data_IF_249916477889
#
_entry.id   IF_249916477889
#
_cell.length_a   1.000
_cell.length_b   1.000
_cell.length_c   1.000
_cell.angle_alpha   90.00
_cell.angle_beta   90.00
_cell.angle_gamma   90.00
#
_symmetry.space_group_name_H-M   'P 1'
#
loop_
_entity.id
_entity.type
_entity.pdbx_description
1 polymer ?
#
# COMPACT_ATOMS: atom_id res chain seq x y z
N UNK A 1 -14.92 6.83 62.73
CA UNK A 1 -15.25 7.29 61.49
C UNK A 1 -14.59 6.74 60.12
N UNK A 2 -13.81 5.61 60.10
CA UNK A 2 -12.78 5.64 58.98
C UNK A 2 -13.30 5.64 57.51
N UNK A 3 -12.88 7.09 57.10
CA UNK A 3 -13.28 6.87 55.45
C UNK A 3 -12.68 6.35 54.48
N UNK A 4 -13.34 5.29 54.26
CA UNK A 4 -12.38 4.10 52.91
C UNK A 4 -12.27 5.18 51.49
N UNK A 5 -10.83 5.57 51.08
CA UNK A 5 -10.89 6.27 49.90
C UNK A 5 -10.67 5.05 48.95
N UNK A 6 -11.86 5.02 48.33
CA UNK A 6 -11.68 3.93 47.11
C UNK A 6 -10.94 4.65 46.27
N UNK A 7 -9.75 4.19 45.78
CA UNK A 7 -8.58 4.73 44.44
C UNK A 7 -9.04 3.78 43.03
N UNK A 8 -9.71 4.28 42.48
CA UNK A 8 -9.91 4.02 41.21
C UNK A 8 -8.66 4.08 40.53
N UNK A 9 -8.11 3.06 40.31
CA UNK A 9 -7.10 2.95 39.08
C UNK A 9 -7.77 2.68 37.81
N UNK A 10 -7.45 3.38 36.73
CA UNK A 10 -8.35 3.74 35.52
C UNK A 10 -7.00 2.84 34.92
N UNK A 11 -6.86 1.87 34.66
CA UNK A 11 -5.87 0.85 33.68
C UNK A 11 -5.97 1.50 32.40
N UNK A 12 -6.08 2.80 31.78
CA UNK A 12 -5.64 3.02 30.40
C UNK A 12 -4.48 1.85 30.02
N UNK A 13 -5.51 1.50 29.20
CA UNK A 13 -4.98 0.20 28.41
C UNK A 13 -4.57 0.78 27.22
N UNK A 14 -3.93 1.18 26.49
CA UNK A 14 -3.56 1.76 25.52
C UNK A 14 -3.11 0.49 24.88
N UNK A 15 -3.88 0.24 23.64
CA UNK A 15 -3.94 -1.03 22.74
C UNK A 15 -3.07 -0.36 21.79
N UNK A 16 -1.78 -0.78 21.82
CA UNK A 16 -0.99 -0.53 20.80
C UNK A 16 -1.22 -1.81 19.87
N UNK A 17 -1.88 -1.28 18.77
CA UNK A 17 -2.23 -1.59 17.67
C UNK A 17 -1.10 -1.76 16.45
N UNK A 18 -0.39 -3.02 16.96
CA UNK A 18 0.78 -3.27 16.12
C UNK A 18 0.61 -3.64 15.12
N UNK A 19 0.56 -3.02 14.02
CA UNK A 19 1.02 -3.56 12.07
C UNK A 19 0.89 -5.21 12.04
N UNK A 20 -0.19 -5.77 11.99
CA UNK A 20 -0.28 -6.76 11.71
C UNK A 20 -0.10 -7.60 10.39
N UNK A 21 1.27 -8.16 10.14
CA UNK A 21 1.37 -8.55 8.39
C UNK A 21 0.38 -9.32 7.59
N UNK A 22 -0.31 -8.73 7.44
CA UNK A 22 -1.50 -9.19 6.61
C UNK A 22 -1.38 -10.78 5.44
N UNK A 23 -2.31 -11.60 6.04
CA UNK A 23 -2.33 -12.74 5.45
C UNK A 23 -3.71 -13.07 4.55
N UNK A 24 -3.00 -13.97 3.60
CA UNK A 24 -3.86 -14.21 2.30
C UNK A 24 -5.21 -14.26 3.21
N UNK A 25 -6.62 -13.85 1.92
CA UNK A 25 -8.06 -14.02 2.50
C UNK A 25 -8.44 -12.61 3.44
N UNK A 26 -7.41 -12.16 4.26
CA UNK A 26 -7.59 -10.83 5.21
C UNK A 26 -8.40 -9.78 4.26
N UNK A 27 -8.72 -8.83 4.59
CA UNK A 27 -9.68 -7.53 4.12
C UNK A 27 -8.71 -6.51 3.89
N UNK A 28 -8.61 -5.97 2.82
CA UNK A 28 -7.91 -4.76 2.81
C UNK A 28 -8.15 -3.06 3.78
N UNK A 29 -7.40 -2.99 4.01
CA UNK A 29 -7.49 -2.32 5.59
C UNK A 29 -8.06 -0.71 4.37
N UNK A 30 -9.22 -0.07 5.28
CA UNK A 30 -9.71 1.17 5.33
C UNK A 30 -8.95 2.46 5.38
N UNK A 31 -8.36 3.50 4.29
CA UNK A 31 -7.33 3.96 4.55
C UNK A 31 -7.77 5.25 3.46
N UNK A 32 -7.21 6.14 3.57
CA UNK A 32 -7.53 7.35 2.53
C UNK A 32 -6.09 7.74 1.86
N UNK A 33 -5.84 8.37 0.56
CA UNK A 33 -4.70 8.79 0.14
C UNK A 33 -4.81 10.02 0.11
N UNK A 34 -3.71 11.14 0.15
CA UNK A 34 -4.32 12.69 -0.52
C UNK A 34 -3.60 13.00 -1.24
N UNK A 35 -3.53 13.31 -2.37
CA UNK A 35 -2.48 13.89 -3.07
C UNK A 35 -2.94 14.91 -4.05
N UNK A 36 -2.35 16.30 -4.22
CA UNK A 36 -2.60 17.24 -4.87
C UNK A 36 -2.01 16.88 -6.07
N UNK A 37 -1.55 16.11 -6.60
CA UNK A 37 -0.97 15.23 -7.60
C UNK A 37 -2.05 14.61 -8.89
N UNK A 38 -2.00 13.96 -8.09
CA UNK A 38 -3.24 12.79 -8.53
C UNK A 38 -4.58 12.52 -8.15
N UNK A 39 -4.93 13.43 -7.23
CA UNK A 39 -6.10 13.34 -6.71
C UNK A 39 -6.12 12.28 -5.37
N UNK A 40 -7.28 12.77 -5.02
CA UNK A 40 -7.62 12.02 -3.46
C UNK A 40 -8.01 10.28 -3.84
N UNK A 41 -7.71 9.44 -3.09
CA UNK A 41 -8.50 7.72 -2.87
C UNK A 41 -8.93 7.56 -1.68
N UNK A 42 -10.18 6.89 -1.85
CA UNK A 42 -11.36 6.82 -0.52
C UNK A 42 -11.37 5.44 -0.81
N UNK A 43 -11.99 4.85 0.26
CA UNK A 43 -12.62 3.51 0.45
C UNK A 43 -13.24 3.35 -0.54
N UNK A 44 -14.31 3.92 -0.92
CA UNK A 44 -15.67 3.87 -2.27
C UNK A 44 -14.75 3.64 -3.71
N UNK A 45 -13.60 4.14 -3.41
CA UNK A 45 -13.24 4.25 -5.16
C UNK A 45 -12.42 2.83 -5.48
N UNK A 46 -12.04 2.10 -3.96
CA UNK A 46 -12.01 0.72 -4.98
C UNK A 46 -13.14 -0.40 -4.72
N UNK A 47 -13.82 -0.17 -4.65
CA UNK A 47 -14.76 -1.49 -3.99
C UNK A 47 -15.30 -2.00 -5.55
N UNK A 48 -15.23 -3.42 -5.13
CA UNK A 48 -15.33 -4.17 -6.77
C UNK A 48 -14.27 -4.64 -7.92
N UNK A 49 -13.19 -3.74 -7.48
CA UNK A 49 -11.87 -3.26 -8.40
C UNK A 49 -10.86 -4.74 -7.81
N UNK A 50 -10.19 -5.26 -8.74
CA UNK A 50 -8.92 -5.70 -7.84
C UNK A 50 -7.84 -4.41 -7.89
N UNK A 51 -6.72 -4.36 -6.39
CA UNK A 51 -6.42 -3.16 -6.09
C UNK A 51 -5.12 -3.93 -5.99
N UNK A 52 -3.59 -3.43 -6.66
CA UNK A 52 -2.78 -3.46 -6.23
C UNK A 52 -2.06 -2.25 -5.50
N UNK A 53 -1.78 -2.10 -4.12
CA UNK A 53 -0.93 -1.43 -3.35
C UNK A 53 0.35 -2.45 -2.98
N UNK A 54 1.33 -1.03 -3.96
CA UNK A 54 2.47 -1.16 -3.79
C UNK A 54 3.31 -0.42 -3.15
N UNK A 55 4.40 -0.78 -1.95
CA UNK A 55 4.76 0.15 -0.59
C UNK A 55 6.24 0.62 -1.46
N UNK A 56 6.57 1.60 -1.61
CA UNK A 56 7.91 1.82 -1.77
C UNK A 56 8.66 2.94 -1.06
N UNK A 57 9.90 3.33 -1.13
CA UNK A 57 10.48 4.61 -1.07
C UNK A 57 11.88 5.32 -2.34
N UNK A 58 11.70 6.15 -2.10
CA UNK A 58 12.82 6.98 -3.20
C UNK A 58 13.90 6.39 -3.61
N UNK A 59 14.68 6.15 -2.29
CA UNK A 59 16.08 5.61 -1.53
C UNK A 59 16.32 4.10 -1.65
N UNK A 60 14.93 3.12 -2.08
CA UNK A 60 15.16 2.14 -2.11
C UNK A 60 15.93 1.43 -3.47
N UNK A 61 16.53 0.75 -3.73
CA UNK A 61 17.07 0.15 -4.71
C UNK A 61 16.49 -1.33 -5.34
N UNK A 62 16.42 -2.36 -4.06
CA UNK A 62 15.25 -3.38 -5.02
C UNK A 62 13.82 -2.28 -5.40
N UNK A 63 13.16 -1.46 -5.02
CA UNK A 63 11.75 -1.04 -5.11
C UNK A 63 12.00 -0.38 -6.73
N UNK A 64 12.99 0.12 -6.89
CA UNK A 64 13.62 1.13 -8.08
C UNK A 64 13.57 -0.15 -9.41
N UNK A 65 14.13 -1.40 -8.94
CA UNK A 65 14.20 -2.44 -10.18
C UNK A 65 12.70 -2.84 -10.04
N UNK A 66 11.40 -2.99 -9.32
CA UNK A 66 10.44 -3.62 -9.26
C UNK A 66 9.33 -2.43 -10.27
N UNK A 67 9.61 -1.23 -9.70
CA UNK A 67 9.14 -0.30 -9.75
C UNK A 67 9.59 0.03 -12.19
N UNK A 68 10.58 -0.43 -12.19
CA UNK A 68 10.95 -0.52 -13.55
C UNK A 68 10.16 -1.46 -14.42
N UNK A 69 10.32 -2.37 -13.88
CA UNK A 69 9.69 -3.59 -14.18
C UNK A 69 7.30 -3.11 -14.10
N UNK A 70 7.35 -2.54 -13.00
CA UNK A 70 5.94 -1.89 -13.71
C UNK A 70 5.70 -1.21 -14.65
N UNK A 71 6.85 -0.38 -14.77
CA UNK A 71 6.69 0.87 -16.19
C UNK A 71 6.49 -0.36 -17.33
N UNK A 72 6.89 -0.85 -17.47
CA UNK A 72 7.45 -1.31 -18.92
C UNK A 72 6.50 -2.74 -18.86
N UNK A 73 5.84 -3.14 -17.80
CA UNK A 73 5.37 -4.52 -18.32
C UNK A 73 3.35 -4.27 -17.89
N UNK A 74 3.96 -3.87 -16.35
CA UNK A 74 2.45 -4.53 -15.67
C UNK A 74 1.40 -2.51 -16.02
N UNK A 75 1.76 -1.50 -16.21
CA UNK A 75 1.35 -0.50 -16.01
C UNK A 75 0.66 -0.55 -17.81
N UNK A 76 1.39 -0.63 -19.05
CA UNK A 76 1.10 -0.72 -20.31
C UNK A 76 -0.44 -1.88 -19.92
N UNK A 77 -0.57 -2.77 -19.56
CA UNK A 77 -0.95 -3.29 -19.73
C UNK A 77 -2.41 -3.75 -18.98
N UNK A 78 -2.59 -2.45 -18.09
CA UNK A 78 -3.54 -3.15 -17.34
C UNK A 78 -4.16 -1.40 -17.16
N UNK A 79 -2.81 0.07 -17.70
CA UNK A 79 -3.38 1.25 -17.03
C UNK A 79 -5.04 1.95 -17.35
N UNK A 80 -5.77 0.98 -18.77
CA UNK A 80 -6.80 1.58 -19.22
C UNK A 80 -8.12 0.54 -18.54
N UNK A 81 -7.49 -0.15 -17.82
CA UNK A 81 -8.60 -1.43 -17.48
C UNK A 81 -9.10 -1.03 -15.90
N UNK A 82 -10.95 -0.92 -16.10
CA UNK A 82 -11.64 -0.34 -15.24
C UNK A 82 -11.83 -0.65 -14.17
N UNK A 83 -11.68 -2.08 -13.55
CA UNK A 83 -11.39 -3.64 -12.84
C UNK A 83 -10.11 -2.93 -12.04
N UNK A 84 -9.19 -2.47 -12.60
CA UNK A 84 -8.02 -2.49 -11.92
C UNK A 84 -7.51 -1.15 -11.38
N UNK A 85 -7.00 -1.19 -10.30
CA UNK A 85 -6.72 -0.16 -9.54
C UNK A 85 -5.19 -0.58 -8.90
N UNK A 86 -4.29 0.99 -9.26
CA UNK A 86 -2.44 0.30 -8.58
C UNK A 86 -2.29 1.66 -7.73
N UNK A 87 -2.02 1.27 -6.52
CA UNK A 87 -1.54 2.26 -5.75
C UNK A 87 -0.37 2.23 -5.63
N UNK A 88 0.91 2.58 -6.02
CA UNK A 88 2.17 2.84 -6.21
C UNK A 88 2.15 4.02 -4.65
N UNK A 89 2.53 3.61 -3.34
CA UNK A 89 2.34 4.24 -2.27
C UNK A 89 4.11 4.49 -1.37
N UNK A 90 4.44 6.12 -1.54
CA UNK A 90 5.91 6.43 -1.05
C UNK A 90 5.99 6.87 0.50
N UNK A 91 6.44 5.38 0.97
CA UNK A 91 6.21 5.56 2.22
C UNK A 91 7.52 6.92 3.00
N UNK A 92 6.97 7.78 4.31
CA UNK A 92 7.68 8.77 4.53
C UNK A 92 8.22 9.77 2.82
N UNK A 93 7.43 9.85 2.11
CA UNK A 93 7.60 10.62 1.02
C UNK A 93 6.30 11.81 1.03
N UNK A 94 6.18 13.52 0.60
CA UNK A 94 5.34 13.81 0.44
C UNK A 94 5.09 14.27 -1.25
N UNK A 95 4.22 14.43 -1.65
CA UNK A 95 4.06 15.30 -3.07
C UNK A 95 4.97 15.39 -3.73
N UNK A 96 5.49 16.51 -2.99
CA UNK A 96 6.74 17.27 -3.73
C UNK A 96 7.58 16.13 -3.67
N UNK A 97 8.17 15.55 -2.39
CA UNK A 97 9.29 14.29 -2.93
C UNK A 97 9.27 13.66 -4.30
N UNK A 98 7.87 12.96 -4.26
CA UNK A 98 7.19 12.11 -5.23
C UNK A 98 7.59 12.75 -6.67
N UNK A 99 7.14 14.29 -6.71
CA UNK A 99 7.09 15.13 -8.33
C UNK A 99 8.30 14.87 -8.69
N UNK A 100 9.75 15.43 -6.97
CA UNK A 100 11.39 15.64 -7.79
C UNK A 100 11.74 14.58 -8.15
N UNK A 101 11.45 13.30 -7.77
CA UNK A 101 11.45 12.00 -7.75
C UNK A 101 11.14 11.33 -9.18
N UNK A 102 9.94 11.63 -9.76
CA UNK A 102 9.19 11.09 -11.36
C UNK A 102 9.84 12.17 -12.16
N UNK A 103 10.04 13.29 -12.11
CA UNK A 103 10.86 14.17 -13.06
C UNK A 103 11.85 13.57 -13.40
N UNK A 104 12.29 12.38 -12.61
CA UNK A 104 14.13 12.06 -13.06
C UNK A 104 13.27 10.69 -13.78
N UNK A 105 12.29 9.98 -13.21
CA UNK A 105 12.23 8.77 -13.23
C UNK A 105 11.09 8.49 -14.51
N UNK A 106 10.27 9.48 -15.02
CA UNK A 106 9.25 9.30 -15.98
C UNK A 106 8.05 8.52 -15.98
N UNK A 107 8.22 8.04 -14.83
CA UNK A 107 6.52 6.77 -14.62
C UNK A 107 5.49 7.76 -14.94
N UNK A 108 4.35 7.12 -15.45
CA UNK A 108 3.16 7.39 -16.23
C UNK A 108 1.97 6.88 -15.32
N UNK A 109 2.29 5.99 -14.19
CA UNK A 109 1.76 5.59 -13.16
C UNK A 109 1.84 6.74 -11.82
N UNK A 110 0.44 6.59 -11.43
CA UNK A 110 0.21 7.55 -10.02
C UNK A 110 1.21 6.56 -9.08
N UNK A 111 2.00 7.67 -8.42
CA UNK A 111 2.53 7.81 -7.28
C UNK A 111 2.05 8.69 -6.22
N UNK A 112 1.94 7.76 -4.80
CA UNK A 112 0.86 8.35 -3.71
C UNK A 112 1.53 8.49 -2.59
N UNK A 113 1.65 9.82 -1.84
CA UNK A 113 2.04 10.28 -0.45
C UNK A 113 1.88 9.63 1.03
N UNK A 114 2.59 9.07 1.63
CA UNK A 114 2.21 8.72 2.66
C UNK A 114 3.73 8.94 3.66
N UNK A 115 3.34 10.01 4.46
CA UNK A 115 4.71 11.27 4.88
C UNK A 115 4.69 10.67 6.33
N UNK A 116 4.01 10.39 6.88
CA UNK A 116 4.04 9.94 8.28
C UNK A 116 3.42 8.44 8.49
N UNK A 117 3.58 7.65 7.39
CA UNK A 117 3.52 6.12 7.12
C UNK A 117 2.24 5.54 7.79
N UNK A 118 1.09 6.21 7.61
CA UNK A 118 -0.51 5.90 8.04
C UNK A 118 -0.89 5.04 7.68
N UNK A 119 -0.94 4.97 5.95
CA UNK A 119 -1.16 3.80 5.19
C UNK A 119 0.07 2.94 4.71
N UNK A 120 1.18 3.16 5.22
CA UNK A 120 2.16 2.00 5.51
C UNK A 120 2.07 0.78 6.62
N UNK A 121 1.88 1.20 7.73
CA UNK A 121 1.51 0.81 8.55
C UNK A 121 0.56 -0.08 9.56
N UNK A 122 -0.53 0.21 8.33
CA UNK A 122 -1.56 -0.85 8.10
C UNK A 122 -1.28 -2.19 7.15
N UNK A 123 -0.28 -1.99 6.85
CA UNK A 123 -0.07 -3.36 5.59
C UNK A 123 1.52 -3.91 6.03
N UNK A 124 1.98 -3.12 6.64
CA UNK A 124 3.46 -3.38 6.94
C UNK A 124 4.13 -2.50 8.29
N UNK A 125 4.93 -3.69 8.93
CA UNK A 125 5.74 -2.47 10.01
C UNK A 125 7.40 -2.36 9.29
N UNK A 126 7.43 -2.75 8.22
CA UNK A 126 9.23 -2.58 7.94
C UNK A 126 9.27 -3.75 6.41
N UNK A 127 10.35 -2.93 5.78
CA UNK A 127 10.93 -3.64 4.69
C UNK A 127 9.71 -3.46 3.63
N UNK A 128 10.97 -3.23 2.17
CA UNK A 128 10.43 -2.65 0.87
C UNK A 128 10.95 -3.27 -0.11
N UNK A 129 10.69 -3.39 -1.01
CA UNK A 129 9.20 -3.04 -1.60
C UNK A 129 8.61 -4.45 -1.02
N UNK A 130 6.93 -3.72 -0.98
CA UNK A 130 5.88 -4.80 -0.75
C UNK A 130 4.70 -4.90 -1.50
N UNK A 131 4.06 -5.83 -2.27
CA UNK A 131 3.60 -5.72 -3.21
C UNK A 131 1.98 -6.69 -2.54
N UNK A 132 1.07 -6.30 -2.54
CA UNK A 132 -0.42 -6.27 -1.46
C UNK A 132 -1.40 -6.36 -2.66
N UNK A 133 -1.82 -7.72 -3.17
CA UNK A 133 -3.04 -7.90 -4.32
C UNK A 133 -4.22 -8.26 -4.00
N UNK A 134 -4.97 -7.55 -3.77
CA UNK A 134 -6.65 -7.62 -3.30
C UNK A 134 -7.86 -8.00 -4.65
N UNK A 135 -8.50 -8.64 -4.39
CA UNK A 135 -9.82 -9.32 -5.73
C UNK A 135 -11.13 -8.29 -5.50
N UNK A 136 -11.47 -8.46 -5.58
CA UNK A 136 -12.99 -7.63 -6.30
C UNK A 136 -14.10 -7.71 -4.87
N UNK A 137 -13.49 -8.71 -4.58
CA UNK A 137 -14.42 -8.83 -3.09
C UNK A 137 -13.53 -7.98 -1.44
N UNK A 138 -12.07 -7.66 -2.29
CA UNK A 138 -11.26 -6.95 -1.11
C UNK A 138 -10.78 -7.75 -0.42
N UNK A 139 -10.67 -9.30 -0.72
CA UNK A 139 -10.01 -10.13 0.08
C UNK A 139 -8.22 -10.12 -0.78
N UNK A 140 -7.24 -10.38 0.10
CA UNK A 140 -5.80 -10.44 -0.05
C UNK A 140 -5.83 -11.89 -1.19
N UNK A 141 -4.87 -11.93 -2.02
CA UNK A 141 -5.16 -12.96 -3.03
C UNK A 141 -3.66 -13.12 -2.93
N UNK A 142 -2.69 -12.28 -3.12
CA UNK A 142 -1.19 -12.19 -3.13
C UNK A 142 -0.01 -11.12 -2.63
N UNK A 143 0.44 -11.14 -1.65
CA UNK A 143 1.71 -10.51 -1.03
C UNK A 143 3.03 -11.05 -1.38
N UNK A 144 4.04 -9.84 -1.50
CA UNK A 144 5.50 -10.28 -1.93
C UNK A 144 5.97 -9.25 -1.10
N UNK A 145 7.29 -9.88 -0.24
CA UNK A 145 8.18 -8.78 0.76
C UNK A 145 9.71 -8.83 -0.20
N UNK A 146 10.18 -7.35 -1.04
CA UNK A 146 11.63 -7.73 -1.80
C UNK A 146 10.73 -7.52 -3.35
N UNK A 147 11.76 -7.91 -4.30
CA UNK A 147 11.51 -7.77 -5.05
C UNK A 147 12.85 -8.97 -5.87
N UNK A 148 12.28 -9.78 -6.59
CA UNK A 148 12.60 -10.36 -7.89
C UNK A 148 12.13 -10.91 -8.95
N UNK A 149 12.94 -11.18 -10.10
CA UNK A 149 11.79 -11.15 -11.48
C UNK A 149 10.78 -12.90 -11.15
N UNK A 150 11.27 -13.58 -10.62
CA UNK A 150 10.11 -14.84 -9.80
C UNK A 150 8.67 -13.95 -9.39
N UNK A 151 9.45 -13.36 -8.39
CA UNK A 151 7.64 -12.55 -7.52
C UNK A 151 6.89 -11.77 -8.45
N UNK A 152 7.64 -10.84 -9.28
CA UNK A 152 6.99 -10.25 -10.11
C UNK A 152 6.14 -11.11 -11.08
N UNK A 153 6.72 -11.70 -11.67
CA UNK A 153 5.82 -12.92 -12.51
C UNK A 153 4.78 -13.78 -12.35
N UNK A 154 4.73 -13.76 -10.79
CA UNK A 154 3.70 -14.47 -9.99
C UNK A 154 2.82 -13.38 -9.68
N UNK A 155 3.30 -12.37 -8.99
CA UNK A 155 2.12 -11.44 -8.89
C UNK A 155 1.35 -10.76 -10.13
N UNK A 156 2.19 -11.24 -11.55
CA UNK A 156 1.53 -10.53 -13.10
C UNK A 156 0.23 -11.60 -13.45
N UNK A 157 0.55 -12.81 -12.96
CA UNK A 157 -0.26 -14.19 -13.27
C UNK A 157 -1.04 -13.92 -11.97
N UNK A 158 -1.00 -13.95 -10.40
CA UNK A 158 -2.18 -13.43 -10.06
C UNK A 158 -3.03 -12.11 -10.23
N UNK A 159 -2.78 -10.58 -10.91
CA UNK A 159 -3.78 -9.82 -11.42
C UNK A 159 -4.12 -10.75 -12.47
N UNK A 160 -3.67 -11.19 -13.18
CA UNK A 160 -4.44 -11.97 -14.80
C UNK A 160 -5.77 -12.88 -13.72
N UNK A 161 -5.72 -13.28 -13.27
CA UNK A 161 -6.42 -14.56 -12.27
C UNK A 161 -7.62 -13.74 -11.71
N UNK A 162 -6.89 -12.56 -10.95
CA UNK A 162 -8.22 -11.74 -10.39
C UNK A 162 -9.66 -10.97 -11.19
N UNK A 163 -8.84 -10.59 -12.56
CA UNK A 163 -9.65 -9.59 -13.28
C UNK A 163 -10.32 -10.71 -13.94
#
# INVERSE_FOLDING_TARGET
>A
MKKLIMLFAVLAMCLFVQAQELKLGDTLPKFELKSSVNGDVKPADLKGKVVLVNLFATWCGPCQKELAEVQSTLWPKYEDNKNFVMLVIGREHTDEDLKKYNERKKFTFPLYPDPKREVFSLFAEKSIPRSYLFGKDGKLLYSSIGYTAEEFQKLMESIEKAL
#
